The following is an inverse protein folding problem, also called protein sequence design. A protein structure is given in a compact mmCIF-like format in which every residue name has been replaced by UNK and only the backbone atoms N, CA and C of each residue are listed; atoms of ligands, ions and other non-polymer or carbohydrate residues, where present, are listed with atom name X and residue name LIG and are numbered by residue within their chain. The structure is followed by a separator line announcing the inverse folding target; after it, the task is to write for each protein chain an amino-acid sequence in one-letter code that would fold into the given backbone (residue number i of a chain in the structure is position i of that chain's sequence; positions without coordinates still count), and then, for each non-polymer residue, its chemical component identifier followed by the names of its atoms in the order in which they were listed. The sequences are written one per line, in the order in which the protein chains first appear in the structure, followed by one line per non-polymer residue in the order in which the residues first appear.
data_IF_032568943830
#
_entry.id   IF_032568943830
#
_cell.length_a   1.000
_cell.length_b   1.000
_cell.length_c   1.000
_cell.angle_alpha   90.00
_cell.angle_beta   90.00
_cell.angle_gamma   90.00
#
_symmetry.space_group_name_H-M   'P 1'
#
loop_
_entity.id
_entity.type
_entity.pdbx_description
1 polymer ?
#
# COMPACT_ATOMS: atom_id res chain seq x y z
N UNK A 1 -7.88 12.22 8.64
CA UNK A 1 -7.97 11.66 10.29
C UNK A 1 -7.74 9.86 9.81
N UNK A 2 -7.57 9.61 8.87
CA UNK A 2 -7.57 8.33 8.77
C UNK A 2 -5.78 7.61 7.80
N UNK A 3 -5.06 8.22 8.34
CA UNK A 3 -4.11 7.46 7.92
C UNK A 3 -3.68 6.28 9.16
N UNK A 4 -3.78 5.42 8.44
CA UNK A 4 -3.26 4.10 9.68
C UNK A 4 -1.45 4.14 9.37
N UNK A 5 -1.01 3.98 10.39
CA UNK A 5 0.37 4.14 10.82
C UNK A 5 0.64 2.53 10.55
N UNK A 6 1.44 2.66 9.33
CA UNK A 6 2.02 1.39 8.60
C UNK A 6 3.51 1.22 9.18
N UNK A 7 3.42 0.27 10.12
CA UNK A 7 5.29 -0.05 10.15
C UNK A 7 5.56 -1.64 9.39
N UNK A 8 7.12 -0.99 8.78
CA UNK A 8 7.18 -2.03 7.93
C UNK A 8 7.90 -3.46 9.07
N UNK A 9 7.59 -4.57 8.73
CA UNK A 9 8.52 -5.74 9.53
C UNK A 9 9.36 -6.19 8.64
N UNK A 10 10.66 -5.72 8.92
CA UNK A 10 11.59 -6.31 7.56
C UNK A 10 11.90 -8.05 7.97
N UNK A 11 11.80 -8.19 8.92
CA UNK A 11 12.22 -9.86 9.02
C UNK A 11 11.26 -10.86 8.22
N UNK A 12 9.77 -10.48 7.90
CA UNK A 12 8.47 -10.71 7.49
C UNK A 12 8.09 -10.35 6.51
N UNK A 13 9.33 -9.09 5.61
CA UNK A 13 8.69 -7.98 3.98
C UNK A 13 7.17 -8.03 4.52
N UNK A 14 6.94 -7.95 5.64
CA UNK A 14 5.45 -7.44 5.30
C UNK A 14 4.94 -5.54 6.20
N UNK A 15 3.91 -5.24 5.78
CA UNK A 15 3.56 -3.74 6.16
C UNK A 15 2.17 -4.05 6.83
N UNK A 16 2.68 -4.17 8.18
CA UNK A 16 1.27 -3.76 9.36
C UNK A 16 0.56 -2.77 9.71
N UNK A 17 -0.16 -2.38 9.61
CA UNK A 17 -1.27 -0.85 9.57
C UNK A 17 -1.69 -1.24 11.16
N UNK A 18 -1.25 -0.71 12.02
CA UNK A 18 -1.27 -0.45 13.92
C UNK A 18 -3.00 -0.48 14.20
N UNK A 19 -4.10 0.13 13.34
CA UNK A 19 -4.73 1.42 13.94
C UNK A 19 -6.54 -0.04 13.34
N UNK A 20 -6.14 -0.68 11.88
CA UNK A 20 -7.06 -1.55 11.11
C UNK A 20 -6.41 -2.99 11.28
N UNK A 21 -5.30 -2.92 11.69
CA UNK A 21 -5.07 -4.35 11.20
C UNK A 21 -4.84 -5.22 10.19
N UNK A 22 -4.53 -4.01 8.69
CA UNK A 22 -4.46 -4.44 7.65
C UNK A 22 -2.92 -4.54 7.56
N UNK A 23 -2.72 -6.34 7.21
CA UNK A 23 -1.04 -6.34 7.00
C UNK A 23 -1.51 -6.83 5.21
N UNK A 24 -0.77 -5.91 4.38
CA UNK A 24 -0.05 -6.00 3.18
C UNK A 24 1.48 -6.98 3.14
N UNK A 25 0.85 -8.36 2.75
CA UNK A 25 2.00 -9.33 2.28
C UNK A 25 2.40 -8.92 0.88
N UNK A 26 3.81 -9.29 0.36
CA UNK A 26 4.43 -9.44 -0.96
C UNK A 26 3.72 -10.95 -1.33
N UNK A 27 2.88 -10.76 -2.37
CA UNK A 27 1.80 -12.17 -3.23
C UNK A 27 0.63 -11.95 -3.15
N UNK A 28 -0.35 -10.63 -2.32
CA UNK A 28 -1.70 -10.36 -1.90
C UNK A 28 -1.83 -9.54 -3.07
N UNK A 29 -3.75 -10.29 -3.61
CA UNK A 29 -4.21 -9.38 -4.72
C UNK A 29 -4.88 -7.82 -3.88
N UNK A 30 -4.60 -6.44 -4.65
CA UNK A 30 -5.13 -5.66 -3.84
C UNK A 30 -5.81 -4.70 -5.53
N UNK A 31 -6.89 -4.10 -4.82
CA UNK A 31 -7.13 -3.09 -5.78
C UNK A 31 -6.65 -1.44 -5.63
N UNK A 32 -6.15 -1.12 -6.45
CA UNK A 32 -5.42 -0.01 -6.91
C UNK A 32 -5.85 0.77 -7.90
N UNK A 33 -5.83 2.24 -7.52
CA UNK A 33 -6.12 3.61 -8.16
C UNK A 33 -5.05 3.93 -8.89
N UNK A 34 -5.01 4.31 -10.25
CA UNK A 34 -3.49 4.95 -10.56
C UNK A 34 -3.49 6.39 -11.00
N UNK A 35 -2.79 6.62 -9.27
CA UNK A 35 -2.90 8.53 -9.17
C UNK A 35 -1.98 9.39 -10.14
N UNK A 36 -0.66 8.83 -10.94
CA UNK A 36 -0.13 9.47 -11.41
C UNK A 36 1.06 8.88 -12.52
N UNK A 37 0.81 9.08 -13.82
CA UNK A 37 2.04 8.25 -14.67
C UNK A 37 3.22 9.11 -15.17
N UNK A 38 4.46 8.87 -14.29
CA UNK A 38 5.66 9.63 -15.51
C UNK A 38 6.35 8.80 -16.69
N UNK A 39 6.07 8.72 -17.56
CA UNK A 39 6.65 8.40 -18.84
C UNK A 39 7.83 8.34 -18.87
N UNK A 40 8.55 9.85 -18.17
CA UNK A 40 10.04 10.17 -18.61
C UNK A 40 10.54 9.43 -17.73
N UNK A 41 10.31 9.24 -16.53
CA UNK A 41 10.80 8.12 -15.34
C UNK A 41 10.69 6.78 -15.12
N UNK A 42 9.85 6.32 -16.31
CA UNK A 42 9.20 5.23 -16.27
C UNK A 42 8.69 5.12 -15.04
N UNK A 43 7.67 5.89 -14.52
CA UNK A 43 7.22 5.49 -12.66
C UNK A 43 5.62 5.41 -12.59
N UNK A 44 4.99 4.84 -12.06
CA UNK A 44 3.58 4.90 -11.87
C UNK A 44 3.65 4.76 -10.34
N UNK A 45 2.00 5.96 -9.85
CA UNK A 45 2.54 6.02 -8.70
C UNK A 45 0.97 5.07 -8.21
N UNK A 46 0.58 4.50 -7.25
CA UNK A 46 -0.59 3.55 -7.22
C UNK A 46 -1.04 4.66 -5.72
N UNK A 47 -2.59 4.55 -5.82
CA UNK A 47 -3.30 4.50 -4.32
C UNK A 47 -4.21 3.63 -4.13
N UNK A 48 -3.45 3.06 -3.25
CA UNK A 48 -4.19 1.88 -2.36
C UNK A 48 -6.11 2.08 -2.06
N UNK A 49 -7.15 1.78 -2.78
CA UNK A 49 -8.43 2.02 -2.86
C UNK A 49 -8.89 1.00 -1.76
N UNK A 50 -9.11 1.71 -0.26
CA UNK A 50 -9.83 0.64 0.96
C UNK A 50 -11.40 0.81 0.27
N UNK A 51 -12.01 -0.45 -0.22
CA UNK A 51 -13.35 -0.30 0.06
C UNK A 51 -14.11 -0.61 1.68
N UNK A 52 -14.43 0.16 1.33
CA UNK A 52 -15.13 0.22 3.32
C UNK A 52 -17.00 0.29 2.69
#
# INVERSE_FOLDING_TARGET
LNDDYYYLDEENYRVVGRKYGYTYQMGDEVTVRVKNVDLDRKQIDFELIQDF
#
